data_IF_078869412675
#
_entry.id   IF_078869412675
#
_cell.length_a   1.000
_cell.length_b   1.000
_cell.length_c   1.000
_cell.angle_alpha   90.00
_cell.angle_beta   90.00
_cell.angle_gamma   90.00
#
_symmetry.space_group_name_H-M   'P 1'
#
loop_
_entity.id
_entity.type
_entity.pdbx_description
1 polymer ?
#
# COMPACT_ATOMS: atom_id res chain seq x y z
N UNK A 1 10.61 -11.47 -2.10
CA UNK A 1 9.62 -10.74 -1.30
C UNK A 1 10.36 -9.75 -0.43
N UNK A 2 9.84 -8.56 -0.29
CA UNK A 2 10.44 -7.58 0.58
C UNK A 2 9.36 -6.84 1.33
N UNK A 3 9.70 -6.36 2.52
CA UNK A 3 8.79 -5.57 3.33
C UNK A 3 9.15 -4.10 3.27
N UNK A 4 8.14 -3.30 3.40
CA UNK A 4 8.25 -1.87 3.47
C UNK A 4 7.31 -1.34 4.52
N UNK A 5 7.80 -0.99 5.65
CA UNK A 5 6.99 -0.38 6.64
C UNK A 5 7.04 1.13 6.46
N UNK A 6 5.90 1.68 6.24
CA UNK A 6 5.71 3.07 5.92
C UNK A 6 5.05 3.81 7.05
N UNK A 7 5.51 4.98 7.34
CA UNK A 7 4.89 5.83 8.30
C UNK A 7 3.98 6.80 7.55
N UNK A 8 2.68 6.63 7.69
CA UNK A 8 1.74 7.46 7.02
C UNK A 8 1.85 8.95 7.49
N UNK A 9 1.49 9.88 6.64
CA UNK A 9 1.50 11.28 7.00
C UNK A 9 0.09 11.85 6.96
N UNK A 10 -0.82 11.13 6.34
CA UNK A 10 -2.21 11.58 6.23
C UNK A 10 -2.96 11.40 7.54
N UNK A 11 -3.68 12.40 7.90
CA UNK A 11 -4.50 12.42 9.10
C UNK A 11 -5.97 12.55 8.72
N UNK A 12 -6.21 12.73 7.43
CA UNK A 12 -7.54 12.91 6.92
C UNK A 12 -8.32 11.60 7.03
N UNK A 13 -7.61 10.50 6.94
CA UNK A 13 -8.22 9.21 7.14
C UNK A 13 -8.04 8.29 5.97
N UNK A 14 -6.88 8.42 5.30
CA UNK A 14 -6.45 7.53 4.20
C UNK A 14 -6.96 8.00 2.88
N UNK A 15 -8.27 8.19 2.81
CA UNK A 15 -9.01 8.51 1.59
C UNK A 15 -8.86 7.47 0.49
N UNK A 16 -9.97 6.81 0.22
CA UNK A 16 -10.05 5.66 -0.66
C UNK A 16 -9.61 5.94 -2.08
N UNK A 17 -9.82 7.15 -2.55
CA UNK A 17 -9.47 7.51 -3.94
C UNK A 17 -7.96 7.26 -4.23
N UNK A 18 -6.99 7.86 -3.44
CA UNK A 18 -5.55 7.54 -3.56
C UNK A 18 -5.28 6.03 -3.58
N UNK A 19 -5.93 5.33 -2.65
CA UNK A 19 -5.76 3.90 -2.51
C UNK A 19 -6.30 3.15 -3.74
N UNK A 20 -7.27 3.74 -4.43
CA UNK A 20 -7.80 3.12 -5.63
C UNK A 20 -6.77 3.23 -6.77
N UNK A 21 -5.95 4.28 -6.71
CA UNK A 21 -4.86 4.41 -7.68
C UNK A 21 -3.81 3.37 -7.36
N UNK A 22 -3.63 3.10 -6.07
CA UNK A 22 -2.77 2.02 -5.60
C UNK A 22 -3.28 0.69 -6.12
N UNK A 23 -4.60 0.55 -6.08
CA UNK A 23 -5.29 -0.61 -6.61
C UNK A 23 -4.85 -0.87 -8.05
N UNK A 24 -5.01 0.13 -8.91
CA UNK A 24 -4.67 -0.04 -10.33
C UNK A 24 -3.14 -0.21 -10.53
N UNK A 25 -2.37 0.34 -9.61
CA UNK A 25 -0.92 0.25 -9.69
C UNK A 25 -0.48 -1.19 -9.39
N UNK A 26 -0.95 -1.72 -8.27
CA UNK A 26 -0.67 -3.08 -7.86
C UNK A 26 -1.23 -4.10 -8.86
N UNK A 27 -2.34 -3.73 -9.51
CA UNK A 27 -2.99 -4.60 -10.50
C UNK A 27 -2.08 -4.92 -11.70
N UNK A 28 -1.22 -3.99 -12.04
CA UNK A 28 -0.43 -4.13 -13.25
C UNK A 28 0.96 -4.70 -13.04
N UNK A 29 1.25 -5.15 -11.84
CA UNK A 29 2.52 -5.78 -11.55
C UNK A 29 2.36 -7.28 -11.50
N UNK A 30 3.43 -7.99 -11.83
CA UNK A 30 3.51 -9.46 -11.72
C UNK A 30 3.39 -9.84 -10.28
N UNK A 31 4.06 -9.08 -9.47
CA UNK A 31 4.13 -9.30 -8.08
C UNK A 31 2.83 -8.96 -7.40
N UNK A 32 2.57 -9.64 -6.35
CA UNK A 32 1.45 -9.36 -5.53
C UNK A 32 1.93 -8.64 -4.32
N UNK A 33 1.30 -7.56 -4.03
CA UNK A 33 1.65 -6.79 -2.89
C UNK A 33 0.57 -6.95 -1.85
N UNK A 34 0.98 -7.33 -0.69
CA UNK A 34 0.12 -7.43 0.43
C UNK A 34 0.27 -6.19 1.26
N UNK A 35 -0.81 -5.68 1.69
CA UNK A 35 -0.83 -4.56 2.58
C UNK A 35 -1.16 -5.05 3.96
N UNK A 36 -0.25 -4.88 4.88
CA UNK A 36 -0.44 -5.31 6.25
C UNK A 36 -0.49 -4.09 7.18
N UNK A 37 -1.66 -3.79 7.65
CA UNK A 37 -1.86 -2.75 8.61
C UNK A 37 -2.73 -3.23 9.77
N UNK A 38 -2.04 -3.67 10.81
CA UNK A 38 -2.61 -4.06 12.13
C UNK A 38 -3.92 -4.86 12.02
N UNK A 39 -3.82 -6.07 11.53
CA UNK A 39 -4.99 -6.92 11.42
C UNK A 39 -5.52 -6.96 10.02
N UNK A 40 -5.29 -5.90 9.30
CA UNK A 40 -5.73 -5.82 7.95
C UNK A 40 -4.65 -6.12 6.98
N UNK A 41 -4.66 -7.33 6.49
CA UNK A 41 -3.80 -7.72 5.43
C UNK A 41 -4.65 -8.08 4.24
N UNK A 42 -4.28 -7.58 3.10
CA UNK A 42 -5.08 -7.72 1.92
C UNK A 42 -4.21 -7.59 0.66
N UNK A 43 -4.69 -8.19 -0.43
CA UNK A 43 -4.14 -7.97 -1.76
C UNK A 43 -4.32 -6.51 -2.08
N UNK A 44 -3.26 -5.77 -2.28
CA UNK A 44 -3.33 -4.34 -2.45
C UNK A 44 -4.09 -3.89 -3.73
N UNK A 45 -4.24 -4.78 -4.71
CA UNK A 45 -5.05 -4.41 -5.88
C UNK A 45 -6.50 -4.81 -5.68
N UNK A 46 -6.78 -5.31 -4.53
CA UNK A 46 -8.10 -5.71 -4.17
C UNK A 46 -8.58 -4.83 -3.02
N UNK A 47 -9.79 -4.38 -3.10
CA UNK A 47 -10.33 -3.42 -2.13
C UNK A 47 -10.81 -4.05 -0.83
N UNK A 48 -10.52 -5.32 -0.65
CA UNK A 48 -11.10 -6.11 0.44
C UNK A 48 -10.21 -6.00 1.69
N UNK A 49 -10.07 -4.80 2.14
CA UNK A 49 -9.21 -4.48 3.24
C UNK A 49 -8.69 -3.08 3.04
N UNK A 50 -8.27 -2.80 1.82
CA UNK A 50 -7.69 -1.51 1.44
C UNK A 50 -8.72 -0.38 1.52
N UNK A 51 -9.97 -0.67 1.21
CA UNK A 51 -10.98 0.38 1.13
C UNK A 51 -11.42 0.81 2.54
N UNK A 52 -11.12 0.00 3.53
CA UNK A 52 -11.52 0.28 4.89
C UNK A 52 -10.28 0.48 5.76
N UNK A 53 -9.15 0.72 5.11
CA UNK A 53 -7.88 0.92 5.77
C UNK A 53 -7.93 2.18 6.66
N UNK A 54 -7.86 1.96 7.95
CA UNK A 54 -7.98 3.06 8.89
C UNK A 54 -6.65 3.66 9.28
N UNK A 55 -5.91 4.09 8.30
CA UNK A 55 -4.60 4.67 8.55
C UNK A 55 -4.69 6.17 8.84
N UNK A 56 -3.93 6.61 9.82
CA UNK A 56 -3.84 8.00 10.20
C UNK A 56 -2.53 8.22 10.94
N UNK A 57 -1.82 9.31 10.58
CA UNK A 57 -0.44 9.73 11.10
C UNK A 57 0.47 8.66 11.76
N UNK A 58 0.07 8.12 12.88
CA UNK A 58 0.89 7.15 13.62
C UNK A 58 0.86 5.75 12.98
N UNK A 59 0.00 5.58 11.99
CA UNK A 59 -0.19 4.30 11.36
C UNK A 59 0.98 3.91 10.49
N UNK A 60 1.72 2.94 10.93
CA UNK A 60 2.79 2.43 10.14
C UNK A 60 2.31 1.17 9.44
N UNK A 61 2.34 1.22 8.14
CA UNK A 61 1.80 0.18 7.32
C UNK A 61 2.94 -0.63 6.71
N UNK A 62 2.78 -1.90 6.58
CA UNK A 62 3.84 -2.70 6.01
C UNK A 62 3.38 -3.30 4.68
N UNK A 63 4.15 -3.07 3.66
CA UNK A 63 3.90 -3.63 2.34
C UNK A 63 4.80 -4.83 2.14
N UNK A 64 4.24 -5.89 1.62
CA UNK A 64 5.00 -7.05 1.23
C UNK A 64 4.78 -7.31 -0.23
N UNK A 65 5.80 -7.18 -1.01
CA UNK A 65 5.69 -7.42 -2.42
C UNK A 65 6.38 -8.72 -2.73
N UNK A 66 5.68 -9.61 -3.36
CA UNK A 66 6.24 -10.89 -3.76
C UNK A 66 5.94 -11.12 -5.22
N UNK A 67 6.96 -11.32 -6.01
CA UNK A 67 6.77 -11.42 -7.42
C UNK A 67 8.07 -11.61 -8.14
N UNK A 68 8.04 -11.56 -9.45
CA UNK A 68 9.24 -11.62 -10.25
C UNK A 68 9.81 -10.20 -10.38
N UNK A 69 8.99 -9.22 -10.00
CA UNK A 69 9.34 -7.81 -10.08
C UNK A 69 9.07 -7.15 -8.75
N UNK A 70 9.33 -7.86 -7.68
CA UNK A 70 8.99 -7.38 -6.37
C UNK A 70 9.75 -6.15 -5.89
N UNK A 71 11.06 -6.16 -6.01
CA UNK A 71 11.89 -5.00 -5.64
C UNK A 71 11.54 -3.77 -6.50
N UNK A 72 11.16 -4.03 -7.74
CA UNK A 72 10.77 -2.97 -8.66
C UNK A 72 9.40 -2.45 -8.29
N UNK A 73 8.52 -3.36 -7.91
CA UNK A 73 7.21 -3.00 -7.44
C UNK A 73 7.36 -2.15 -6.20
N UNK A 74 8.27 -2.54 -5.33
CA UNK A 74 8.61 -1.79 -4.10
C UNK A 74 9.02 -0.35 -4.43
N UNK A 75 9.94 -0.20 -5.38
CA UNK A 75 10.46 1.12 -5.69
C UNK A 75 9.40 2.02 -6.34
N UNK A 76 8.48 1.42 -7.07
CA UNK A 76 7.36 2.15 -7.65
C UNK A 76 6.31 2.44 -6.57
N UNK A 77 6.06 1.43 -5.75
CA UNK A 77 5.12 1.48 -4.65
C UNK A 77 5.43 2.63 -3.68
N UNK A 78 6.68 2.80 -3.36
CA UNK A 78 7.10 3.87 -2.45
C UNK A 78 6.79 5.25 -3.07
N UNK A 79 7.09 5.39 -4.36
CA UNK A 79 6.83 6.62 -5.10
C UNK A 79 5.35 6.95 -5.08
N UNK A 80 4.53 6.00 -5.50
CA UNK A 80 3.10 6.23 -5.57
C UNK A 80 2.49 6.42 -4.17
N UNK A 81 2.96 5.67 -3.19
CA UNK A 81 2.49 5.78 -1.82
C UNK A 81 2.81 7.12 -1.20
N UNK A 82 3.96 7.69 -1.53
CA UNK A 82 4.29 9.01 -1.03
C UNK A 82 3.49 10.08 -1.76
N UNK A 83 3.24 9.86 -3.06
CA UNK A 83 2.40 10.74 -3.86
C UNK A 83 0.98 10.75 -3.31
N UNK A 84 0.54 9.59 -2.89
CA UNK A 84 -0.78 9.38 -2.38
C UNK A 84 -0.89 9.64 -0.88
N UNK A 85 0.24 9.95 -0.25
CA UNK A 85 0.24 10.36 1.14
C UNK A 85 0.12 9.25 2.16
N UNK A 86 0.34 7.99 1.77
CA UNK A 86 0.24 6.91 2.75
C UNK A 86 1.58 6.68 3.41
N UNK A 87 2.52 7.54 3.09
CA UNK A 87 3.83 7.52 3.66
C UNK A 87 4.50 8.84 3.40
N UNK A 88 5.44 9.14 4.24
CA UNK A 88 6.36 10.19 4.01
C UNK A 88 7.36 9.67 2.99
#
# INVERSE_FOLDING_TARGET
MEQQSYTIIDETGAHARPATMLVQTASKFDSDIQLEYNGKKVNLKSIMGVMSLGVGKDAEITIYADGSDEADAIQAITDVLSKEGLTE
#
